data_IF_944621975246
#
_entry.id   IF_944621975246
#
_cell.length_a   1.000
_cell.length_b   1.000
_cell.length_c   1.000
_cell.angle_alpha   90.00
_cell.angle_beta   90.00
_cell.angle_gamma   90.00
#
_symmetry.space_group_name_H-M   'P 1'
#
loop_
_entity.id
_entity.type
_entity.pdbx_description
1 polymer ?
#
# COMPACT_ATOMS: atom_id res chain seq x y z
N UNK A 1 64.56 -3.77 -17.04
CA UNK A 1 64.17 -4.99 -16.05
C UNK A 1 63.57 -4.93 -14.77
N UNK A 2 64.21 -4.60 -13.78
CA UNK A 2 63.85 -4.74 -12.25
C UNK A 2 62.41 -3.41 -12.29
N UNK A 3 62.59 -2.39 -12.81
CA UNK A 3 61.49 -1.74 -12.25
C UNK A 3 60.52 -1.96 -13.33
N UNK A 4 60.58 -2.43 -14.72
CA UNK A 4 59.22 -2.93 -15.44
C UNK A 4 58.52 -4.32 -14.59
N UNK A 5 59.32 -5.24 -13.85
CA UNK A 5 58.62 -6.24 -13.47
C UNK A 5 57.92 -5.71 -12.08
N UNK A 6 58.40 -4.17 -11.50
CA UNK A 6 57.73 -3.78 -10.35
C UNK A 6 56.39 -3.08 -10.84
N UNK A 7 56.61 -2.55 -11.93
CA UNK A 7 55.19 -1.89 -12.51
C UNK A 7 54.18 -2.92 -12.46
N UNK A 8 54.87 -3.81 -13.50
CA UNK A 8 53.64 -5.08 -13.97
C UNK A 8 52.76 -5.65 -12.51
N UNK A 9 54.01 -5.77 -11.66
CA UNK A 9 53.11 -5.94 -10.31
C UNK A 9 52.24 -5.44 -9.57
N UNK A 10 52.35 -4.54 -10.05
CA UNK A 10 51.60 -2.84 -9.09
C UNK A 10 50.43 -3.05 -9.83
N UNK A 11 50.72 -2.63 -11.37
CA UNK A 11 49.05 -2.76 -11.93
C UNK A 11 48.43 -4.22 -11.82
N UNK A 12 49.22 -5.29 -11.87
CA UNK A 12 48.25 -6.75 -11.69
C UNK A 12 47.65 -6.57 -10.65
N UNK A 13 48.17 -6.39 -9.05
CA UNK A 13 47.39 -6.25 -7.64
C UNK A 13 46.20 -5.29 -7.99
N UNK A 14 46.78 -3.92 -8.50
CA UNK A 14 45.41 -3.04 -8.95
C UNK A 14 44.35 -3.53 -9.46
N UNK A 15 44.74 -4.38 -10.49
CA UNK A 15 43.10 -5.38 -11.41
C UNK A 15 42.82 -6.11 -10.56
N UNK A 16 43.47 -6.94 -9.84
CA UNK A 16 42.89 -7.91 -8.90
C UNK A 16 42.16 -7.38 -7.57
N UNK A 17 42.01 -6.31 -6.66
CA UNK A 17 41.70 -5.08 -6.05
C UNK A 17 40.11 -5.13 -6.23
N UNK A 18 39.91 -4.32 -7.79
CA UNK A 18 39.18 -4.28 -8.26
C UNK A 18 37.70 -5.30 -8.85
N UNK A 19 38.49 -6.80 -8.93
CA UNK A 19 37.37 -7.82 -9.36
C UNK A 19 37.13 -8.97 -8.39
N UNK A 20 37.04 -8.00 -7.10
CA UNK A 20 36.55 -8.27 -6.28
C UNK A 20 34.51 -7.06 -5.43
N UNK A 21 34.36 -6.88 -6.57
CA UNK A 21 32.77 -6.52 -6.17
C UNK A 21 31.94 -7.87 -5.88
N UNK A 22 31.38 -7.05 -4.83
CA UNK A 22 30.08 -8.29 -4.18
C UNK A 22 28.89 -7.42 -4.99
N UNK A 23 28.17 -7.58 -5.75
CA UNK A 23 26.92 -7.75 -6.74
C UNK A 23 26.10 -7.61 -5.33
N UNK A 24 25.13 -6.88 -5.37
CA UNK A 24 23.68 -6.58 -4.55
C UNK A 24 23.07 -7.36 -4.66
N UNK A 25 23.07 -8.66 -3.77
CA UNK A 25 21.57 -9.52 -4.33
C UNK A 25 20.75 -8.72 -4.64
N UNK A 26 20.07 -9.71 -5.82
CA UNK A 26 18.45 -8.73 -6.14
C UNK A 26 17.51 -9.48 -5.22
N UNK A 27 16.67 -9.21 -5.09
CA UNK A 27 15.97 -8.66 -3.61
C UNK A 27 14.78 -9.23 -4.93
N UNK A 28 14.62 -10.49 -5.10
CA UNK A 28 13.22 -10.98 -6.04
C UNK A 28 12.54 -11.93 -5.29
N UNK A 29 11.00 -11.44 -5.30
CA UNK A 29 9.94 -11.61 -4.29
C UNK A 29 8.90 -10.96 -4.58
N UNK A 30 7.55 -11.35 -4.06
CA UNK A 30 6.10 -11.17 -4.17
C UNK A 30 6.10 -9.73 -3.15
N UNK A 31 5.57 -8.16 -3.74
CA UNK A 31 5.12 -7.22 -2.88
C UNK A 31 3.52 -7.91 -1.94
N UNK A 32 3.76 -8.38 -0.75
CA UNK A 32 2.89 -8.69 -0.54
C UNK A 32 2.27 -7.44 0.53
N UNK A 33 0.14 -7.55 0.46
CA UNK A 33 -0.19 -5.74 0.84
C UNK A 33 -1.36 -6.26 1.76
N UNK A 34 -1.74 -6.06 2.77
CA UNK A 34 -3.31 -5.86 3.31
C UNK A 34 -4.19 -5.62 2.41
N UNK A 35 -5.54 -6.41 1.83
CA UNK A 35 -6.54 -5.81 1.53
C UNK A 35 -7.63 -6.19 2.44
N UNK A 36 -7.94 -5.20 2.33
CA UNK A 36 -9.41 -4.58 3.41
C UNK A 36 -10.36 -4.53 1.91
N UNK A 37 -11.48 -5.56 2.39
CA UNK A 37 -12.83 -5.19 1.20
C UNK A 37 -13.81 -4.49 1.89
N UNK A 38 -14.45 -3.48 1.84
CA UNK A 38 -15.64 -2.67 2.63
C UNK A 38 -16.85 -2.73 2.30
N UNK A 39 -16.91 -3.67 2.98
CA UNK A 39 -18.86 -3.84 2.32
C UNK A 39 -19.76 -3.04 2.83
N UNK A 40 -20.36 -2.96 1.90
CA UNK A 40 -21.69 -1.71 2.51
C UNK A 40 -22.23 -2.44 3.56
N UNK A 41 -23.05 -1.39 4.62
CA UNK A 41 -23.91 -2.34 5.44
C UNK A 41 -25.62 -2.32 5.61
N UNK A 42 -26.16 -2.06 4.42
CA UNK A 42 -27.36 -2.44 4.15
C UNK A 42 -27.65 -2.31 3.00
N UNK A 43 -28.64 -2.62 2.02
CA UNK A 43 -28.86 -2.44 0.61
C UNK A 43 -29.18 -1.83 -0.13
N UNK A 44 -28.45 -0.28 -0.06
CA UNK A 44 -29.22 1.02 -0.37
C UNK A 44 -28.81 1.31 -1.22
N UNK A 45 -29.17 2.46 -2.21
CA UNK A 45 -28.54 3.29 -3.13
C UNK A 45 -27.56 4.17 -2.58
N UNK A 46 -25.75 3.79 -3.62
CA UNK A 46 -25.12 4.80 -3.63
C UNK A 46 -25.57 6.20 -4.43
N UNK A 47 -25.59 7.06 -3.01
CA UNK A 47 -25.88 8.66 -3.23
C UNK A 47 -24.60 10.06 -4.06
N UNK A 48 -23.46 9.15 -2.97
CA UNK A 48 -22.10 10.02 -3.32
C UNK A 48 -21.04 8.95 -2.74
N UNK A 49 -20.31 9.28 -3.31
CA UNK A 49 -18.59 9.02 -3.55
C UNK A 49 -17.80 10.00 -2.98
N UNK A 50 -17.47 10.11 -1.57
CA UNK A 50 -16.61 11.22 -0.93
C UNK A 50 -15.11 11.56 -0.91
N UNK A 51 -14.74 10.11 -1.75
CA UNK A 51 -13.22 9.83 -2.09
C UNK A 51 -12.90 9.33 -3.68
N UNK A 52 -11.71 9.85 -3.92
CA UNK A 52 -11.45 9.30 -5.07
C UNK A 52 -10.17 8.09 -5.56
N UNK A 53 -10.21 7.34 -6.36
CA UNK A 53 -9.44 6.11 -6.26
C UNK A 53 -7.78 6.69 -6.02
N UNK A 54 -7.16 6.07 -5.20
CA UNK A 54 -6.13 6.03 -4.48
C UNK A 54 -5.81 6.74 -3.66
N UNK A 55 -6.88 7.79 -3.01
CA UNK A 55 -7.03 9.12 -1.64
C UNK A 55 -6.44 7.77 -0.56
N UNK A 56 -5.22 8.39 0.22
CA UNK A 56 -5.04 8.09 1.72
C UNK A 56 -6.46 8.45 2.41
N UNK A 57 -7.01 7.53 3.38
CA UNK A 57 -7.96 8.07 4.03
C UNK A 57 -7.79 7.21 5.23
N UNK A 58 -8.57 7.97 6.33
CA UNK A 58 -8.25 7.84 7.93
C UNK A 58 -9.49 7.10 8.54
N UNK A 59 -9.36 5.98 9.46
CA UNK A 59 -10.53 4.99 9.77
C UNK A 59 -11.36 6.15 11.02
N UNK A 60 -12.67 5.67 10.31
CA UNK A 60 -13.84 6.87 10.81
C UNK A 60 -14.16 7.69 9.56
N UNK A 61 -13.45 7.77 8.24
CA UNK A 61 -13.53 9.22 7.75
C UNK A 61 -14.77 8.45 6.43
N UNK A 62 -15.48 9.14 6.08
CA UNK A 62 -16.72 8.47 4.93
C UNK A 62 -16.19 8.49 3.77
N UNK A 63 -16.39 7.73 3.06
CA UNK A 63 -15.84 6.95 1.96
C UNK A 63 -16.89 7.27 1.10
N UNK A 64 -18.56 7.16 1.07
CA UNK A 64 -19.75 7.02 0.89
C UNK A 64 -20.75 7.42 1.52
N UNK A 65 -21.56 7.65 0.39
CA UNK A 65 -23.01 7.51 1.16
C UNK A 65 -24.04 6.78 0.67
N UNK A 66 -24.71 6.25 1.16
CA UNK A 66 -25.99 5.39 0.94
C UNK A 66 -27.48 5.69 1.28
N UNK A 67 -28.28 6.13 0.21
CA UNK A 67 -29.80 6.33 0.62
C UNK A 67 -29.99 6.42 1.89
N UNK A 68 -30.21 7.76 2.84
CA UNK A 68 -30.68 7.34 4.20
C UNK A 68 -32.23 6.79 4.77
N UNK A 69 -33.12 7.69 3.41
CA UNK A 69 -34.68 7.57 3.63
C UNK A 69 -35.35 5.93 3.85
N UNK A 70 -35.31 4.79 3.61
CA UNK A 70 -35.82 3.85 4.19
C UNK A 70 -35.35 3.26 5.87
N UNK A 71 -34.40 3.53 6.18
CA UNK A 71 -33.09 2.73 6.93
C UNK A 71 -33.92 4.12 8.11
N UNK A 72 -34.18 5.73 7.30
CA UNK A 72 -34.04 6.60 8.73
C UNK A 72 -35.85 6.56 9.05
N UNK A 73 -36.38 6.06 7.94
CA UNK A 73 -38.29 5.95 8.46
C UNK A 73 -38.01 4.45 9.43
N UNK A 74 -37.95 3.46 9.26
CA UNK A 74 -37.58 2.40 9.72
C UNK A 74 -37.29 2.61 11.12
N UNK A 75 -36.24 3.91 11.55
CA UNK A 75 -35.35 3.62 12.75
C UNK A 75 -36.63 4.36 13.99
N UNK A 76 -37.26 5.41 12.88
CA UNK A 76 -38.24 6.34 13.48
C UNK A 76 -39.41 5.39 13.81
N UNK A 77 -39.60 4.59 13.38
CA UNK A 77 -40.65 3.89 13.95
C UNK A 77 -40.83 2.84 14.79
N UNK A 78 -39.23 2.03 14.90
CA UNK A 78 -38.97 1.24 15.95
C UNK A 78 -38.57 1.98 17.28
N UNK A 79 -38.18 3.22 17.15
CA UNK A 79 -38.60 4.29 18.42
C UNK A 79 -39.53 4.69 18.84
N UNK A 80 -40.77 5.06 17.98
CA UNK A 80 -42.20 5.20 18.27
C UNK A 80 -42.35 4.18 19.11
N UNK A 81 -42.30 2.96 18.73
CA UNK A 81 -42.72 1.72 19.36
C UNK A 81 -42.19 1.63 20.76
N UNK A 82 -40.74 1.73 21.01
CA UNK A 82 -39.81 1.50 22.21
C UNK A 82 -40.42 3.06 23.26
N UNK A 83 -41.31 3.65 22.94
CA UNK A 83 -41.44 5.01 23.79
C UNK A 83 -43.25 4.44 24.38
N UNK A 84 -43.83 3.50 23.19
CA UNK A 84 -44.90 3.08 23.90
C UNK A 84 -45.03 2.34 25.34
#
# INVERSE_FOLDING_TARGET
MKRSIATLAVVLALSLSAACSRDTPDALGTLERDRITLPAPAAERIVAIDVREGQAVRAGERVMQLEPDRTGARLQALQAQARQ
#
